data_IF_514783686012
#
_entry.id   IF_514783686012
#
_cell.length_a   1.000
_cell.length_b   1.000
_cell.length_c   1.000
_cell.angle_alpha   90.00
_cell.angle_beta   90.00
_cell.angle_gamma   90.00
#
_symmetry.space_group_name_H-M   'P 1'
#
loop_
_entity.id
_entity.type
_entity.pdbx_description
1 polymer ?
#
# COMPACT_ATOMS: atom_id res chain seq x y z
N UNK A 1 16.92 -12.02 11.35
CA UNK A 1 16.49 -11.40 10.36
C UNK A 1 16.47 -12.76 9.05
N UNK A 2 15.24 -12.77 9.47
CA UNK A 2 14.17 -13.61 8.54
C UNK A 2 13.31 -12.91 7.43
N UNK A 3 13.95 -12.28 6.51
CA UNK A 3 12.80 -11.67 5.74
C UNK A 3 12.38 -12.79 4.65
N UNK A 4 11.01 -12.27 3.97
CA UNK A 4 10.31 -12.95 3.28
C UNK A 4 10.11 -11.98 1.79
N UNK A 5 10.12 -13.12 0.55
CA UNK A 5 9.66 -12.39 -0.36
C UNK A 5 8.28 -12.33 -0.99
N UNK A 6 7.97 -10.92 -0.95
CA UNK A 6 6.33 -10.98 -1.19
C UNK A 6 6.28 -9.69 -2.55
N UNK A 7 5.22 -10.17 -3.05
CA UNK A 7 4.79 -9.28 -3.91
C UNK A 7 3.63 -7.89 -3.50
N UNK A 8 4.11 -7.03 -3.19
CA UNK A 8 2.58 -5.53 -2.73
C UNK A 8 2.01 -5.00 -3.71
N UNK A 9 1.16 -4.34 -3.08
CA UNK A 9 0.36 -3.17 -4.04
C UNK A 9 1.46 -2.40 -3.53
N UNK A 10 2.07 -1.30 -4.61
CA UNK A 10 3.36 0.21 -3.95
C UNK A 10 2.98 0.84 -4.93
N UNK A 11 3.44 2.26 -4.75
CA UNK A 11 3.58 3.14 -5.46
C UNK A 11 5.10 4.11 -4.98
N UNK A 12 5.87 4.77 -5.90
CA UNK A 12 6.62 5.27 -5.72
C UNK A 12 6.73 6.80 -5.70
N UNK A 13 6.21 6.99 -4.40
CA UNK A 13 6.06 8.84 -4.00
C UNK A 13 7.49 9.68 -4.25
N UNK A 14 7.75 10.77 -5.37
CA UNK A 14 9.04 11.52 -5.47
C UNK A 14 9.60 11.72 -4.45
N UNK A 15 9.19 12.27 -2.96
CA UNK A 15 9.52 12.63 -1.65
C UNK A 15 9.11 11.61 -0.99
N UNK A 16 8.31 10.32 -0.77
CA UNK A 16 8.28 9.88 0.30
C UNK A 16 8.77 8.08 -0.02
N UNK A 17 9.04 7.87 -1.10
CA UNK A 17 9.50 6.69 -1.65
C UNK A 17 8.98 6.10 -1.64
N UNK A 18 8.55 4.92 -1.36
CA UNK A 18 7.45 3.25 -1.74
C UNK A 18 6.48 3.37 -0.68
N UNK A 19 5.31 3.69 -1.07
CA UNK A 19 4.18 3.26 -0.73
C UNK A 19 3.25 2.48 -0.81
N UNK A 20 2.99 1.83 -0.08
CA UNK A 20 2.02 0.59 0.01
C UNK A 20 1.04 0.70 0.91
N UNK A 21 -0.28 -0.20 0.43
CA UNK A 21 -1.92 -0.62 1.14
C UNK A 21 -1.73 -1.55 2.30
N UNK A 22 -1.80 -1.20 3.84
CA UNK A 22 -1.98 -1.90 4.49
C UNK A 22 -3.42 -1.83 5.75
N UNK A 23 -3.44 -2.91 5.74
CA UNK A 23 -4.64 -3.30 6.60
C UNK A 23 -4.96 -2.77 7.90
N UNK A 24 -5.69 -2.24 8.54
CA UNK A 24 -6.19 -1.75 9.61
C UNK A 24 -6.35 -2.84 10.65
N UNK A 25 -5.78 -3.06 11.24
CA UNK A 25 -6.22 -4.39 12.45
C UNK A 25 -7.53 -4.30 13.07
N UNK A 26 -7.81 -3.33 13.35
CA UNK A 26 -9.40 -3.09 14.04
C UNK A 26 -10.98 -2.78 13.12
N UNK A 27 -10.87 -2.79 11.55
CA UNK A 27 -12.25 -2.45 10.95
C UNK A 27 -13.50 -3.16 11.26
N UNK A 28 -13.90 -3.31 12.38
CA UNK A 28 -15.18 -4.21 12.69
C UNK A 28 -16.42 -3.44 12.11
N UNK A 29 -16.52 -2.50 11.33
CA UNK A 29 -17.53 -1.90 10.21
C UNK A 29 -18.05 -2.14 9.13
N UNK A 30 -18.61 -3.59 9.13
CA UNK A 30 -19.10 -3.98 8.46
C UNK A 30 -18.91 -4.01 6.38
N UNK A 31 -17.63 -3.75 6.67
CA UNK A 31 -17.02 -4.09 5.18
C UNK A 31 -15.24 -4.76 5.48
N UNK A 32 -14.80 -5.72 4.75
CA UNK A 32 -14.17 -5.99 5.29
C UNK A 32 -12.60 -5.93 5.17
N UNK A 33 -12.21 -5.34 4.71
CA UNK A 33 -10.48 -4.33 4.82
C UNK A 33 -11.01 -2.76 4.36
N UNK A 34 -10.57 -1.73 5.39
CA UNK A 34 -10.12 -0.83 5.32
C UNK A 34 -8.31 -0.34 5.13
N UNK A 35 -8.41 -0.26 4.46
CA UNK A 35 -6.32 0.22 3.99
C UNK A 35 -5.89 1.48 4.36
N UNK A 36 -4.94 1.74 5.50
CA UNK A 36 -4.39 2.76 5.02
C UNK A 36 -2.71 2.64 4.62
N UNK A 37 -2.46 4.08 3.88
CA UNK A 37 -0.88 4.39 3.30
C UNK A 37 0.38 4.19 4.31
N UNK A 38 1.38 3.41 4.14
CA UNK A 38 2.40 2.92 4.88
C UNK A 38 3.68 3.09 4.03
N UNK A 39 5.06 3.55 4.76
CA UNK A 39 6.13 3.53 3.93
C UNK A 39 7.18 2.81 4.65
N UNK A 40 6.42 1.93 5.49
CA UNK A 40 7.01 0.63 6.24
C UNK A 40 6.41 -0.61 6.05
N UNK A 41 7.81 -1.43 5.71
CA UNK A 41 7.47 -2.97 5.68
C UNK A 41 8.17 -3.46 6.89
N UNK A 42 6.44 -4.34 7.42
CA UNK A 42 6.31 -5.04 8.29
C UNK A 42 5.60 -5.83 8.43
N UNK A 43 6.00 -7.40 8.89
CA UNK A 43 4.81 -8.61 8.48
C UNK A 43 4.31 -7.92 9.13
N UNK A 44 2.43 -7.78 8.06
CA UNK A 44 1.29 -7.00 8.17
C UNK A 44 0.68 -7.63 7.32
N UNK A 45 -0.34 -7.51 7.27
CA UNK A 45 -1.97 -7.34 6.76
C UNK A 45 -1.62 -6.69 5.11
N UNK A 46 -1.12 -6.93 3.88
CA UNK A 46 -1.37 -6.10 3.52
C UNK A 46 -2.26 -6.75 2.21
N UNK A 47 -2.88 -5.81 1.01
CA UNK A 47 -4.21 -5.88 0.58
C UNK A 47 -3.72 -7.58 -0.15
N UNK A 48 -2.35 -7.40 -1.09
CA UNK A 48 -2.38 -9.05 -1.92
C UNK A 48 -2.12 -9.92 -0.75
N UNK A 49 -1.95 -10.18 0.43
CA UNK A 49 -2.06 -10.78 1.42
C UNK A 49 -3.10 -11.65 1.74
N UNK A 50 -4.00 -10.73 2.17
CA UNK A 50 -5.09 -10.88 2.65
C UNK A 50 -6.00 -11.57 1.51
N UNK A 51 -6.23 -11.14 0.04
CA UNK A 51 -7.01 -11.32 -1.06
C UNK A 51 -5.62 -12.03 -2.52
N UNK A 52 -5.05 -12.57 -2.17
CA UNK A 52 -3.96 -13.15 -3.23
C UNK A 52 -5.11 -13.17 -4.73
N UNK A 53 -5.96 -13.74 -4.66
CA UNK A 53 -7.03 -13.83 -5.74
C UNK A 53 -7.62 -12.21 -6.06
N UNK A 54 -7.10 -11.19 -5.53
CA UNK A 54 -7.94 -9.64 -5.74
C UNK A 54 -8.39 -9.24 -7.47
N UNK A 55 -7.06 -9.87 -8.14
CA UNK A 55 -7.17 -9.29 -9.25
C UNK A 55 -7.99 -10.34 -10.32
N UNK A 56 -8.33 -11.67 -10.06
CA UNK A 56 -8.95 -12.61 -11.09
C UNK A 56 -10.61 -12.53 -10.75
N UNK A 57 -10.88 -11.35 -11.49
CA UNK A 57 -12.30 -11.21 -11.36
C UNK A 57 -12.73 -10.46 -12.32
N UNK A 58 -14.01 -10.19 -13.25
CA UNK A 58 -14.73 -9.81 -14.01
C UNK A 58 -14.50 -8.30 -13.95
N UNK A 59 -14.53 -7.11 -14.81
CA UNK A 59 -14.77 -5.66 -15.01
C UNK A 59 -15.43 -5.81 -13.51
N UNK A 60 -15.80 -4.69 -12.92
CA UNK A 60 -16.37 -4.36 -12.47
C UNK A 60 -17.51 -3.48 -13.28
N UNK A 61 -19.12 -3.43 -12.57
CA UNK A 61 -20.18 -2.91 -13.30
C UNK A 61 -20.02 -1.75 -14.30
N UNK A 62 -19.28 -1.29 -13.48
CA UNK A 62 -19.55 -0.11 -14.19
C UNK A 62 -18.21 0.35 -15.54
N UNK A 63 -17.82 -0.84 -15.92
CA UNK A 63 -16.86 -1.81 -17.31
C UNK A 63 -15.56 -1.16 -17.16
N UNK A 64 -15.17 -0.84 -15.90
CA UNK A 64 -13.61 -0.61 -15.24
C UNK A 64 -12.97 -1.77 -15.51
N UNK A 65 -11.45 -1.64 -15.33
CA UNK A 65 -10.60 -3.23 -15.13
C UNK A 65 -11.18 -3.17 -13.56
N UNK A 66 -11.14 -4.20 -13.21
CA UNK A 66 -11.22 -4.64 -11.69
C UNK A 66 -10.20 -4.11 -10.94
N UNK A 67 -9.52 -4.70 -11.09
CA UNK A 67 -8.02 -3.84 -10.56
C UNK A 67 -7.92 -1.76 -10.48
N UNK A 68 -8.34 -1.76 -11.17
CA UNK A 68 -8.98 -0.16 -11.06
C UNK A 68 -9.15 0.26 -9.98
N UNK A 69 -10.98 -0.07 -10.39
CA UNK A 69 -11.95 -0.06 -9.44
C UNK A 69 -11.38 -0.59 -8.27
N UNK A 70 -11.03 -2.11 -7.84
CA UNK A 70 -10.65 -2.21 -6.46
C UNK A 70 -9.39 -1.05 -6.26
N UNK A 71 -8.80 -0.52 -6.54
CA UNK A 71 -7.86 0.77 -5.78
C UNK A 71 -8.05 1.50 -5.40
N UNK A 72 -9.28 2.47 -6.40
CA UNK A 72 -9.63 3.30 -6.33
C UNK A 72 -10.51 3.56 -5.07
N UNK A 73 -11.70 2.06 -4.63
CA UNK A 73 -12.20 1.97 -3.06
C UNK A 73 -11.59 1.70 -2.18
N UNK A 74 -10.27 1.16 -2.34
CA UNK A 74 -9.33 1.54 -1.22
C UNK A 74 -9.00 2.55 -0.96
N UNK A 75 -8.24 3.75 -1.78
CA UNK A 75 -8.23 4.75 -2.11
C UNK A 75 -9.32 5.68 -1.67
N UNK A 76 -9.99 5.64 -1.75
CA UNK A 76 -11.53 6.59 -1.46
C UNK A 76 -11.54 6.12 0.13
N UNK A 77 -11.78 5.22 0.62
CA UNK A 77 -11.55 5.13 2.06
C UNK A 77 -10.82 5.25 3.19
N UNK A 78 -9.42 5.64 2.78
CA UNK A 78 -8.38 5.94 3.45
C UNK A 78 -9.15 6.83 4.27
N UNK A 79 -8.93 7.34 5.72
CA UNK A 79 -8.92 8.40 6.59
C UNK A 79 -7.69 9.10 6.20
N UNK A 80 -7.70 10.39 5.66
CA UNK A 80 -6.20 11.33 5.07
C UNK A 80 -6.01 11.95 6.06
N UNK A 81 -6.74 12.62 7.12
CA UNK A 81 -6.70 13.70 7.82
C UNK A 81 -6.96 13.26 9.47
N UNK A 82 -7.41 11.64 9.82
CA UNK A 82 -7.62 11.20 10.97
C UNK A 82 -6.65 9.97 11.89
N UNK A 83 -6.04 9.78 10.34
CA UNK A 83 -5.46 8.94 10.82
C UNK A 83 -3.73 8.55 11.02
N UNK A 84 -3.39 8.24 12.33
CA UNK A 84 -2.09 8.91 13.14
C UNK A 84 -1.07 8.27 12.03
N UNK A 85 -1.28 6.92 11.47
CA UNK A 85 -0.28 6.36 10.82
C UNK A 85 0.43 7.10 9.49
N UNK A 86 -0.80 7.99 9.13
CA UNK A 86 -0.93 9.12 7.86
C UNK A 86 -0.52 10.33 8.14
N UNK A 87 -0.37 10.46 9.37
CA UNK A 87 -0.15 12.10 9.76
C UNK A 87 1.17 12.37 9.89
N UNK A 88 1.90 10.75 10.95
CA UNK A 88 3.23 10.21 10.90
C UNK A 88 4.10 10.60 10.06
N UNK A 89 3.40 9.67 8.59
CA UNK A 89 4.18 9.52 7.45
C UNK A 89 4.50 10.89 6.88
N UNK A 90 3.22 12.02 6.71
CA UNK A 90 3.48 13.26 6.37
C UNK A 90 4.14 14.09 7.19
N UNK A 91 4.19 13.99 8.28
CA UNK A 91 5.21 15.06 9.06
C UNK A 91 6.63 14.26 8.78
N UNK A 92 6.76 12.94 8.63
CA UNK A 92 8.67 12.18 8.59
C UNK A 92 8.83 12.57 7.15
N UNK A 93 8.45 12.85 6.23
CA UNK A 93 8.64 13.26 4.73
C UNK A 93 8.02 14.90 4.27
N UNK A 94 7.91 15.56 4.95
CA UNK A 94 7.23 17.03 5.41
C UNK A 94 6.27 17.02 4.26
N UNK A 95 5.53 15.95 3.84
CA UNK A 95 4.31 16.24 3.02
C UNK A 95 2.94 16.66 3.81
N UNK A 96 2.29 17.65 2.61
CA UNK A 96 1.21 17.88 3.19
C UNK A 96 -0.09 16.70 3.12
N UNK A 97 -0.72 16.64 3.78
CA UNK A 97 -1.99 15.19 3.42
C UNK A 97 -2.59 15.65 2.53
N UNK A 98 -3.35 16.29 2.50
CA UNK A 98 -3.89 17.08 1.16
C UNK A 98 -3.21 17.22 -0.59
N UNK A 99 -1.60 17.28 -0.41
CA UNK A 99 -0.44 17.01 -1.68
C UNK A 99 -0.66 15.16 -1.49
N UNK A 100 0.06 14.45 -0.71
CA UNK A 100 0.02 13.17 -0.57
C UNK A 100 -1.76 12.57 -0.69
N UNK A 101 -2.75 13.22 -0.44
CA UNK A 101 -4.28 12.28 -1.08
C UNK A 101 -4.18 12.64 -2.41
N UNK A 102 -4.14 13.92 -3.20
CA UNK A 102 -4.19 13.86 -4.60
C UNK A 102 -3.25 13.09 -5.40
N UNK A 103 -1.94 12.89 -4.64
CA UNK A 103 -1.08 11.88 -5.58
C UNK A 103 -1.34 10.84 -5.27
N UNK A 104 -2.13 10.10 -4.11
CA UNK A 104 -2.27 8.78 -4.08
C UNK A 104 -3.43 8.26 -4.37
N UNK A 105 -4.68 9.37 -4.70
CA UNK A 105 -5.58 9.17 -5.99
C UNK A 105 -5.53 9.00 -7.17
N UNK A 106 -4.05 8.41 -7.51
CA UNK A 106 -3.98 8.44 -8.94
C UNK A 106 -3.60 6.69 -9.28
N UNK A 107 -4.95 6.73 -9.42
CA UNK A 107 -4.79 4.67 -9.01
C UNK A 107 -3.61 3.86 -10.55
N UNK A 108 -3.41 4.56 -11.63
CA UNK A 108 -2.12 4.39 -12.33
C UNK A 108 -0.95 4.21 -11.75
N UNK A 109 -0.45 4.66 -10.60
CA UNK A 109 0.84 4.88 -9.89
C UNK A 109 1.06 3.85 -8.86
N UNK A 110 -0.23 2.90 -8.94
CA UNK A 110 -0.45 1.64 -7.87
C UNK A 110 -0.02 0.57 -8.56
N UNK A 111 1.14 -0.20 -8.59
CA UNK A 111 1.89 -1.12 -9.13
C UNK A 111 2.24 -2.62 -8.19
N UNK A 112 2.59 -3.94 -8.69
CA UNK A 112 2.74 -4.53 -7.59
C UNK A 112 4.50 -4.67 -7.63
N UNK A 113 4.35 -4.80 -6.40
CA UNK A 113 5.92 -4.17 -6.34
C UNK A 113 6.35 -5.32 -5.64
N UNK A 114 7.49 -6.06 -5.72
CA UNK A 114 8.64 -6.96 -5.26
C UNK A 114 9.07 -6.78 -4.07
N UNK A 115 9.00 -7.22 -2.84
CA UNK A 115 9.95 -6.70 -1.72
C UNK A 115 9.92 -7.43 -0.71
N UNK A 116 11.00 -7.45 -0.02
CA UNK A 116 11.66 -8.43 1.05
C UNK A 116 10.98 -7.63 2.50
N UNK A 117 10.38 -8.74 3.22
CA UNK A 117 9.47 -8.27 4.13
C UNK A 117 10.30 -8.74 5.72
N UNK A 118 10.32 -7.83 6.48
CA UNK A 118 11.32 -8.25 8.01
C UNK A 118 10.11 -8.52 8.81
N UNK A 119 10.52 -9.80 9.50
CA UNK A 119 9.72 -9.99 11.23
C UNK A 119 9.32 -9.09 11.59
N UNK A 120 8.45 -8.91 12.49
CA UNK A 120 8.09 -7.88 13.50
C UNK A 120 9.61 -7.29 14.67
N UNK A 121 10.18 -8.65 14.82
CA UNK A 121 10.93 -8.42 16.05
C UNK A 121 12.26 -8.10 15.38
N UNK A 122 12.32 -7.12 14.05
CA UNK A 122 13.65 -6.67 13.78
C UNK A 122 13.58 -5.25 13.13
N UNK A 123 13.30 -4.62 14.44
CA UNK A 123 13.03 -3.05 13.41
C UNK A 123 14.12 -2.56 12.77
N UNK A 124 14.17 -2.72 11.55
CA UNK A 124 15.26 -2.28 10.42
C UNK A 124 14.46 -1.47 8.60
N UNK A 125 15.21 -0.80 8.63
CA UNK A 125 15.17 -0.10 7.80
C UNK A 125 15.61 -0.79 6.00
N UNK A 126 14.55 -0.30 4.84
CA UNK A 126 14.36 -0.40 3.88
C UNK A 126 15.67 -1.34 2.87
N UNK A 127 15.37 -2.37 2.90
CA UNK A 127 16.64 -2.98 1.43
C UNK A 127 15.44 -3.61 0.65
N UNK A 128 16.02 -2.31 -0.85
CA UNK A 128 15.64 -2.62 -2.06
C UNK A 128 16.52 -3.69 -2.29
N UNK A 129 15.74 -4.81 -3.30
CA UNK A 129 16.21 -5.86 -3.86
C UNK A 129 16.96 -4.82 -5.92
N UNK A 130 17.75 -4.46 -5.52
CA UNK A 130 18.53 -3.88 -6.39
C UNK A 130 18.90 -5.15 -7.78
N UNK A 131 18.52 -5.91 -8.47
CA UNK A 131 18.73 -6.41 -9.32
C UNK A 131 18.26 -7.00 -10.66
N UNK A 132 18.02 -5.89 -11.56
CA UNK A 132 17.28 -5.90 -12.75
C UNK A 132 19.23 -5.61 -13.65
N UNK A 133 19.61 -6.53 -14.01
CA UNK A 133 20.63 -6.41 -14.72
C UNK A 133 19.97 -7.24 -16.10
N UNK A 134 20.07 -6.25 -17.07
CA UNK A 134 19.95 -6.52 -18.54
C UNK A 134 20.63 -7.85 -18.79
N UNK A 135 19.68 -8.49 -20.01
CA UNK A 135 20.62 -9.22 -20.86
C UNK A 135 19.89 -9.56 -22.08
#
# INVERSE_FOLDING_TARGET
MVTQPMVLLGAVHPVAGYLFLEVIPDSEVGFVDIYQLTDRLYVGDYLVINNPEWRRREPAFDGRPWDEWVIREHLSRIDWYSNDTILRLCQRHNLSCADLQKWGENVARWKDVPVMVAREEDDVSITLLSGFTDN
#
